data_IF_047478360813
#
_entry.id   IF_047478360813
#
_cell.length_a   1.000
_cell.length_b   1.000
_cell.length_c   1.000
_cell.angle_alpha   90.00
_cell.angle_beta   90.00
_cell.angle_gamma   90.00
#
_symmetry.space_group_name_H-M   'P 1'
#
loop_
_entity.id
_entity.type
_entity.pdbx_description
1 polymer ?
#
# COMPACT_ATOMS: atom_id res chain seq x y z
N UNK A 1 12.13 -1.69 5.78
CA UNK A 1 10.91 -1.70 4.76
C UNK A 1 10.51 -1.01 6.06
N UNK A 2 10.22 0.57 6.09
CA UNK A 2 9.09 1.70 6.54
C UNK A 2 8.31 0.64 7.58
N UNK A 3 7.66 0.18 6.80
CA UNK A 3 5.80 -0.53 7.27
C UNK A 3 6.39 -1.42 8.59
N UNK A 4 7.35 -2.35 7.87
CA UNK A 4 7.52 -3.42 8.89
C UNK A 4 8.43 -3.07 10.22
N UNK A 5 9.34 -2.06 10.12
CA UNK A 5 10.09 -1.62 10.89
C UNK A 5 9.01 -0.91 12.00
N UNK A 6 8.10 0.18 11.82
CA UNK A 6 7.32 0.67 12.21
C UNK A 6 6.11 -0.54 13.00
N UNK A 7 5.53 -1.69 12.95
CA UNK A 7 5.44 -2.66 13.07
C UNK A 7 6.05 -3.76 14.20
N UNK A 8 7.18 -3.91 13.91
CA UNK A 8 8.32 -4.28 14.60
C UNK A 8 8.21 -3.22 15.79
N UNK A 9 8.48 -2.30 16.16
CA UNK A 9 8.43 -1.29 17.39
C UNK A 9 7.36 -1.07 18.32
N UNK A 10 5.90 -1.56 17.61
CA UNK A 10 5.27 -1.22 18.15
C UNK A 10 4.84 -2.90 18.78
N UNK A 11 5.07 -3.89 18.21
CA UNK A 11 5.38 -5.30 19.24
C UNK A 11 6.35 -4.90 19.94
N UNK A 12 7.78 -4.52 20.04
CA UNK A 12 8.40 -4.21 20.80
C UNK A 12 8.28 -3.38 21.97
N UNK A 13 7.38 -2.56 21.78
CA UNK A 13 7.09 -1.52 23.14
C UNK A 13 5.77 -1.95 23.93
N UNK A 14 4.70 -3.02 22.89
CA UNK A 14 3.93 -3.56 24.15
C UNK A 14 5.01 -4.75 24.93
N UNK A 15 6.05 -4.98 25.11
CA UNK A 15 6.81 -6.23 25.33
C UNK A 15 7.09 -7.53 24.74
N UNK A 16 7.05 -7.81 23.55
CA UNK A 16 6.96 -8.56 23.07
C UNK A 16 7.75 -9.00 22.36
N UNK A 17 8.82 -10.14 22.39
CA UNK A 17 9.97 -10.24 21.35
C UNK A 17 9.79 -10.34 19.83
N UNK A 18 10.38 -9.85 19.15
CA UNK A 18 10.09 -9.12 17.66
C UNK A 18 11.85 -10.32 16.85
N UNK A 19 11.12 -10.88 16.11
CA UNK A 19 12.07 -11.26 14.76
C UNK A 19 11.97 -11.05 13.37
N UNK A 20 13.13 -10.32 13.08
CA UNK A 20 13.10 -9.60 11.54
C UNK A 20 13.24 -10.76 10.56
N UNK A 21 12.23 -11.38 9.49
CA UNK A 21 12.89 -11.61 7.94
C UNK A 21 12.58 -10.30 6.69
N UNK A 22 13.70 -10.30 5.99
CA UNK A 22 13.40 -9.71 4.69
C UNK A 22 14.28 -10.02 3.55
N UNK A 23 14.03 -10.37 2.33
CA UNK A 23 15.04 -9.68 1.39
C UNK A 23 15.91 -9.12 1.62
N UNK A 24 17.59 -9.07 1.24
CA UNK A 24 18.66 -8.35 1.22
C UNK A 24 19.31 -8.95 -0.20
N UNK A 25 18.58 -7.74 -1.21
CA UNK A 25 19.65 -7.41 -2.70
C UNK A 25 20.29 -7.64 -2.55
N UNK A 26 20.93 -8.11 -3.75
CA UNK A 26 22.64 -7.88 -3.87
C UNK A 26 23.81 -7.82 -2.43
N UNK A 27 23.39 -8.60 -1.47
CA UNK A 27 24.13 -8.69 -0.25
C UNK A 27 24.05 -7.97 0.38
N UNK A 28 23.30 -6.28 -0.05
CA UNK A 28 23.22 -5.27 0.85
C UNK A 28 22.20 -5.30 2.43
N UNK A 29 22.67 -5.34 3.16
CA UNK A 29 22.05 -5.46 4.34
C UNK A 29 20.58 -4.64 4.57
N UNK A 30 19.20 -5.13 4.51
CA UNK A 30 18.05 -3.76 4.97
C UNK A 30 18.13 -2.93 6.39
N UNK A 31 18.18 -1.71 6.21
CA UNK A 31 17.80 -0.95 6.91
C UNK A 31 17.11 -1.66 8.66
N UNK A 32 16.03 -2.18 8.66
CA UNK A 32 15.44 -2.93 9.35
C UNK A 32 15.98 -3.92 9.98
N UNK A 33 16.96 -5.05 9.65
CA UNK A 33 18.13 -5.55 10.18
C UNK A 33 19.10 -4.67 11.65
N UNK A 34 19.11 -3.61 11.31
CA UNK A 34 20.06 -3.05 12.35
C UNK A 34 19.14 -2.27 13.58
N UNK A 35 17.97 -2.47 13.55
CA UNK A 35 16.76 -2.02 14.65
C UNK A 35 17.43 -2.74 16.19
N UNK A 36 17.13 -2.13 17.02
CA UNK A 36 17.58 -2.70 18.36
C UNK A 36 16.35 -3.16 18.64
N UNK A 37 14.61 -3.45 18.27
CA UNK A 37 14.04 -3.78 18.53
C UNK A 37 13.88 -5.24 17.71
N UNK A 38 14.56 -5.81 17.03
CA UNK A 38 14.92 -7.28 16.19
C UNK A 38 15.80 -7.94 17.34
N UNK A 39 15.62 -9.00 18.34
CA UNK A 39 16.26 -9.69 18.91
C UNK A 39 16.93 -11.06 18.11
N UNK A 40 16.04 -10.54 16.92
CA UNK A 40 16.73 -11.73 15.29
C UNK A 40 16.43 -11.41 14.14
N UNK A 41 17.50 -11.37 13.15
CA UNK A 41 16.93 -11.35 11.95
C UNK A 41 17.44 -12.41 10.64
N UNK A 42 16.41 -12.57 9.71
CA UNK A 42 16.86 -13.50 9.06
C UNK A 42 16.51 -13.05 7.25
N UNK A 43 17.55 -13.72 6.65
CA UNK A 43 17.67 -13.31 4.86
C UNK A 43 16.84 -14.48 4.34
N UNK A 44 16.22 -14.27 3.59
CA UNK A 44 14.99 -14.73 2.69
C UNK A 44 15.39 -14.41 1.52
N UNK A 45 15.17 -16.02 0.53
CA UNK A 45 15.34 -16.22 -0.55
C UNK A 45 14.08 -15.59 -1.53
N UNK A 46 14.36 -14.81 -2.55
CA UNK A 46 13.36 -14.06 -3.72
C UNK A 46 12.82 -15.09 -4.13
N UNK A 47 11.22 -15.08 -4.01
CA UNK A 47 10.48 -15.86 -5.46
C UNK A 47 11.12 -15.43 -6.71
N UNK A 48 11.60 -16.76 -7.84
CA UNK A 48 11.66 -16.22 -8.84
C UNK A 48 11.43 -17.53 -9.48
N UNK A 49 11.28 -17.13 -11.11
CA UNK A 49 10.65 -17.73 -12.17
C UNK A 49 11.00 -19.18 -11.96
N UNK A 50 12.29 -19.98 -11.49
CA UNK A 50 13.05 -20.96 -11.67
C UNK A 50 12.11 -22.15 -10.80
N UNK A 51 12.43 -21.58 -9.63
CA UNK A 51 11.89 -22.50 -8.18
C UNK A 51 10.93 -21.64 -7.54
N UNK A 52 9.74 -20.54 -8.37
CA UNK A 52 8.38 -20.07 -7.62
C UNK A 52 8.99 -19.93 -6.14
N UNK A 53 7.74 -19.90 -5.32
CA UNK A 53 8.06 -19.50 -4.00
C UNK A 53 8.91 -20.17 -2.80
N UNK A 54 9.25 -21.50 -3.26
CA UNK A 54 9.20 -23.09 -2.66
C UNK A 54 10.33 -22.14 -1.52
N UNK A 55 12.00 -21.84 -2.04
CA UNK A 55 12.86 -21.20 -0.69
C UNK A 55 12.38 -20.34 -0.10
N UNK A 56 11.27 -19.07 -0.68
CA UNK A 56 11.11 -18.28 0.00
C UNK A 56 10.45 -18.89 1.40
N UNK A 57 9.40 -20.14 0.70
CA UNK A 57 7.80 -20.55 1.87
C UNK A 57 9.27 -21.27 2.74
N UNK A 58 10.27 -21.75 2.95
CA UNK A 58 10.79 -22.50 3.07
C UNK A 58 11.90 -21.95 4.02
N UNK A 59 12.49 -21.23 4.09
CA UNK A 59 12.79 -20.04 4.12
C UNK A 59 12.49 -19.44 6.04
N UNK A 60 10.75 -18.98 5.52
CA UNK A 60 9.79 -18.43 6.57
C UNK A 60 9.82 -19.65 7.77
N UNK A 61 9.60 -20.44 7.00
CA UNK A 61 8.67 -22.09 7.55
C UNK A 61 10.14 -22.66 8.37
N UNK A 62 11.51 -22.40 8.33
CA UNK A 62 12.33 -22.68 9.01
C UNK A 62 12.70 -21.38 10.39
N UNK A 63 12.36 -20.38 9.82
CA UNK A 63 12.58 -18.88 10.39
C UNK A 63 11.74 -19.37 11.95
N UNK A 64 10.40 -19.51 11.47
CA UNK A 64 9.08 -19.83 12.25
C UNK A 64 9.34 -20.59 13.45
N UNK A 65 9.86 -21.66 13.11
CA UNK A 65 10.01 -23.59 13.61
C UNK A 65 11.30 -22.94 14.44
N UNK A 66 12.33 -22.61 14.31
CA UNK A 66 13.60 -22.45 15.09
C UNK A 66 13.47 -21.27 16.16
N UNK A 67 12.90 -20.18 15.85
CA UNK A 67 12.10 -18.77 17.01
C UNK A 67 11.05 -19.34 18.12
N UNK A 68 10.41 -20.26 17.39
CA UNK A 68 8.84 -20.64 17.77
C UNK A 68 7.84 -19.55 17.92
N UNK A 69 7.70 -18.83 16.67
CA UNK A 69 6.73 -17.61 16.42
C UNK A 69 5.54 -18.07 16.47
N UNK A 70 4.73 -17.29 17.53
CA UNK A 70 3.20 -17.20 17.94
C UNK A 70 2.47 -16.88 16.82
N UNK A 71 2.99 -15.41 16.49
CA UNK A 71 2.20 -14.34 14.65
C UNK A 71 3.63 -14.16 14.36
N UNK A 72 2.84 -14.89 12.60
CA UNK A 72 3.64 -13.93 11.54
C UNK A 72 2.66 -13.06 11.03
N UNK A 73 3.74 -11.61 11.09
CA UNK A 73 2.60 -10.23 10.11
C UNK A 73 3.53 -10.30 8.71
N UNK A 74 2.82 -10.69 7.21
CA UNK A 74 3.25 -10.37 6.34
C UNK A 74 3.41 -8.96 5.95
N UNK A 75 4.55 -7.92 5.97
CA UNK A 75 4.97 -7.02 5.47
C UNK A 75 5.51 -6.58 3.66
N UNK A 76 5.27 -7.73 3.33
CA UNK A 76 5.83 -7.64 2.05
C UNK A 76 5.36 -6.65 1.11
N UNK A 77 6.27 -6.53 -0.36
CA UNK A 77 5.39 -5.68 -0.95
C UNK A 77 4.36 -6.27 -1.95
N UNK A 78 4.07 -5.65 -3.43
CA UNK A 78 3.21 -5.74 -4.59
C UNK A 78 3.93 -7.02 -5.09
N UNK A 79 5.18 -7.47 -5.30
CA UNK A 79 5.54 -8.47 -6.01
C UNK A 79 5.79 -9.94 -4.79
N UNK A 80 5.25 -9.99 -3.75
CA UNK A 80 5.11 -11.07 -3.59
C UNK A 80 3.85 -11.35 -2.05
N UNK A 81 2.35 -10.76 -2.95
CA UNK A 81 1.91 -10.83 -2.42
C UNK A 81 0.88 -12.48 -2.75
N UNK A 82 1.01 -12.82 -3.54
CA UNK A 82 0.30 -14.55 -3.89
C UNK A 82 1.05 -15.50 -2.83
N UNK A 83 2.62 -14.94 -3.24
CA UNK A 83 3.81 -15.84 -2.38
C UNK A 83 3.07 -15.89 -0.61
N UNK A 84 2.79 -14.73 -0.14
CA UNK A 84 2.96 -14.49 1.28
C UNK A 84 1.37 -15.67 1.55
N UNK A 85 0.46 -15.64 0.68
CA UNK A 85 -0.82 -16.10 0.71
C UNK A 85 -0.56 -17.84 1.10
N UNK A 86 0.61 -18.54 -0.14
CA UNK A 86 0.81 -19.78 0.07
C UNK A 86 1.81 -19.75 1.17
N UNK A 87 2.54 -19.36 1.92
CA UNK A 87 3.41 -19.14 2.82
C UNK A 87 2.19 -18.68 3.94
N UNK A 88 1.34 -18.59 4.29
CA UNK A 88 0.50 -18.86 5.36
C UNK A 88 -0.09 -19.92 4.97
N UNK A 89 -0.92 -20.72 4.33
CA UNK A 89 -1.19 -21.84 4.36
C UNK A 89 0.09 -23.18 4.59
N UNK A 90 1.31 -22.83 4.40
CA UNK A 90 2.17 -23.94 4.71
C UNK A 90 2.55 -23.54 6.01
N UNK A 91 2.65 -22.35 6.65
CA UNK A 91 2.71 -22.28 7.98
C UNK A 91 1.79 -22.40 8.86
N UNK A 92 0.18 -22.46 8.57
CA UNK A 92 -0.73 -22.38 9.72
C UNK A 92 -0.83 -23.99 10.00
N UNK A 93 -0.59 -24.79 8.39
CA UNK A 93 -0.63 -26.05 8.75
C UNK A 93 0.48 -27.09 9.10
N UNK A 94 1.43 -26.46 9.49
CA UNK A 94 2.91 -26.95 9.81
C UNK A 94 3.35 -26.85 11.26
N UNK A 95 2.36 -25.71 11.53
CA UNK A 95 2.95 -25.08 13.29
C UNK A 95 1.60 -24.76 13.59
N UNK A 96 1.89 -23.97 14.99
CA UNK A 96 0.97 -23.14 15.43
C UNK A 96 0.89 -21.92 15.25
N UNK A 97 1.55 -21.67 14.68
CA UNK A 97 2.07 -20.00 14.41
C UNK A 97 1.16 -19.07 13.24
N UNK A 98 0.09 -18.19 13.79
CA UNK A 98 -1.47 -17.77 13.33
C UNK A 98 -0.34 -16.78 12.19
N UNK A 99 -0.83 -16.67 11.11
CA UNK A 99 -0.66 -15.82 10.13
C UNK A 99 -1.32 -14.98 9.91
N UNK A 100 -0.94 -13.50 10.27
CA UNK A 100 -1.74 -12.00 9.64
C UNK A 100 -1.02 -11.75 8.19
N UNK A 101 -2.34 -13.04 7.34
CA UNK A 101 -2.10 -12.94 5.98
C UNK A 101 -3.44 -13.46 5.31
N UNK A 102 -4.20 -12.96 4.53
CA UNK A 102 -5.44 -14.06 3.64
C UNK A 102 -4.66 -15.07 3.04
N UNK A 103 -5.41 -16.18 2.68
CA UNK A 103 -5.03 -17.36 1.38
C UNK A 103 -4.71 -16.76 0.37
N UNK A 104 -4.03 -18.16 -0.52
CA UNK A 104 -3.92 -17.53 -1.61
C UNK A 104 -4.89 -16.79 -2.71
N UNK A 105 -6.17 -17.20 -2.54
CA UNK A 105 -7.26 -17.35 -3.68
C UNK A 105 -8.09 -16.00 -3.15
N UNK A 106 -7.80 -15.62 -1.86
CA UNK A 106 -8.57 -14.57 -1.04
C UNK A 106 -7.33 -13.42 -1.61
N UNK A 107 -6.09 -13.11 -1.83
CA UNK A 107 -4.71 -12.86 -1.78
C UNK A 107 -5.03 -12.50 -3.20
N UNK A 108 -5.36 -13.08 -3.95
CA UNK A 108 -5.03 -13.09 -5.71
C UNK A 108 -6.60 -12.30 -5.82
N UNK A 109 -7.81 -12.68 -5.36
CA UNK A 109 -8.96 -11.70 -5.70
C UNK A 109 -8.51 -10.54 -5.82
N UNK A 110 -8.30 -10.37 -4.66
CA UNK A 110 -7.83 -8.83 -4.00
C UNK A 110 -7.09 -8.05 -4.57
N UNK A 111 -6.22 -8.66 -4.67
CA UNK A 111 -4.63 -8.03 -5.46
C UNK A 111 -4.94 -7.33 -6.93
N UNK A 112 -5.67 -7.97 -7.61
CA UNK A 112 -6.04 -7.81 -9.16
C UNK A 112 -7.04 -6.36 -9.39
N UNK A 113 -6.46 -5.50 -9.78
CA UNK A 113 -7.87 -4.50 -9.83
C UNK A 113 -9.12 -4.96 -9.88
N UNK A 114 -9.21 -5.57 -11.11
CA UNK A 114 -10.04 -6.09 -12.24
C UNK A 114 -11.01 -7.19 -10.84
N UNK A 115 -10.40 -7.98 -10.57
CA UNK A 115 -11.02 -9.45 -9.60
C UNK A 115 -11.42 -8.22 -8.58
N UNK A 116 -11.10 -7.70 -8.01
CA UNK A 116 -11.36 -6.86 -6.85
C UNK A 116 -12.38 -5.71 -6.97
N UNK A 117 -12.66 -5.38 -8.09
CA UNK A 117 -13.88 -4.63 -8.37
C UNK A 117 -15.51 -5.38 -8.84
N UNK A 118 -15.19 -6.76 -9.75
CA UNK A 118 -15.96 -8.32 -9.78
C UNK A 118 -16.04 -8.21 -8.48
N UNK A 119 -15.43 -8.40 -6.91
CA UNK A 119 -15.50 -8.86 -6.07
C UNK A 119 -16.47 -8.31 -5.42
N UNK A 120 -15.86 -6.55 -5.50
CA UNK A 120 -17.08 -5.54 -4.60
C UNK A 120 -18.40 -5.41 -5.36
N UNK A 121 -18.39 -5.54 -6.49
CA UNK A 121 -19.83 -5.47 -7.06
C UNK A 121 -21.11 -6.51 -6.99
N UNK A 122 -19.87 -8.01 -6.71
CA UNK A 122 -20.63 -9.33 -6.36
C UNK A 122 -20.91 -8.85 -4.81
N UNK A 123 -20.54 -8.18 -3.98
CA UNK A 123 -21.00 -8.03 -2.31
C UNK A 123 -21.99 -6.77 -2.06
N UNK A 124 -22.97 -6.01 -3.35
CA UNK A 124 -23.14 -4.74 -3.64
C UNK A 124 -22.70 -4.06 -2.83
N UNK A 125 -21.39 -4.06 -2.89
CA UNK A 125 -21.03 -2.46 -2.44
C UNK A 125 -20.64 -1.56 -3.67
N UNK A 126 -20.68 0.13 -3.27
CA UNK A 126 -20.59 0.86 -4.09
C UNK A 126 -18.88 0.23 -5.00
N UNK A 127 -18.76 0.38 -6.78
CA UNK A 127 -17.93 -0.07 -7.05
C UNK A 127 -17.58 1.25 -8.32
N UNK A 128 -16.73 1.80 -8.80
CA UNK A 128 -16.75 2.37 -10.30
C UNK A 128 -17.25 1.72 -11.41
N UNK A 129 -18.48 2.00 -12.25
CA UNK A 129 -19.00 1.19 -13.32
C UNK A 129 -17.55 0.87 -14.02
N UNK A 130 -17.30 -0.31 -14.70
CA UNK A 130 -16.53 -1.28 -15.34
C UNK A 130 -16.69 -2.24 -15.88
N UNK A 131 -16.21 -2.12 -17.07
CA UNK A 131 -16.25 -2.67 -18.15
C UNK A 131 -15.29 -3.88 -18.49
N UNK A 132 -14.89 -4.96 -19.09
CA UNK A 132 -14.14 -5.77 -19.55
C UNK A 132 -14.40 -5.74 -21.19
N UNK A 133 -12.90 -5.47 -21.38
CA UNK A 133 -12.88 -5.21 -23.25
C UNK A 133 -11.58 -5.72 -23.95
N UNK A 134 -12.29 -6.49 -24.35
CA UNK A 134 -11.17 -7.31 -25.39
C UNK A 134 -11.19 -7.22 -26.50
N UNK A 135 -11.86 -5.69 -26.84
CA UNK A 135 -12.35 -5.56 -28.85
C UNK A 135 -12.04 -3.94 -28.41
N UNK A 136 -11.37 -3.49 -30.06
CA UNK A 136 -11.41 -2.10 -30.12
C UNK A 136 -13.25 -1.19 -30.02
N UNK A 137 -13.87 -2.17 -30.89
CA UNK A 137 -15.55 -2.51 -30.80
C UNK A 137 -15.97 -2.15 -30.10
N UNK A 138 -15.78 -3.13 -28.77
CA UNK A 138 -16.30 -2.96 -27.30
C UNK A 138 -16.40 -1.61 -26.93
N UNK A 139 -15.19 -1.35 -26.80
CA UNK A 139 -15.20 0.23 -26.49
C UNK A 139 -15.45 1.52 -26.93
N UNK A 140 -15.78 1.11 -28.31
CA UNK A 140 -16.50 2.37 -28.74
C UNK A 140 -18.11 1.93 -28.76
N UNK A 141 -18.42 0.95 -28.67
CA UNK A 141 -20.21 0.48 -28.46
C UNK A 141 -20.29 1.10 -26.76
N UNK A 142 -19.59 0.81 -26.36
CA UNK A 142 -20.02 1.25 -24.54
C UNK A 142 -19.57 2.92 -24.50
N UNK A 143 -18.75 3.81 -25.45
CA UNK A 143 -18.52 5.39 -25.42
C UNK A 143 -19.83 5.50 -26.12
N UNK A 144 -19.98 5.12 -27.13
CA UNK A 144 -21.47 5.18 -28.00
C UNK A 144 -22.39 5.86 -26.83
N UNK A 145 -22.63 4.28 -26.44
CA UNK A 145 -24.17 4.68 -25.57
C UNK A 145 -24.04 5.53 -24.26
N UNK A 146 -22.76 6.03 -23.86
CA UNK A 146 -22.40 6.97 -22.66
C UNK A 146 -22.34 8.40 -22.91
N UNK A 147 -23.55 8.94 -22.43
CA UNK A 147 -23.55 10.62 -22.31
C UNK A 147 -23.31 10.85 -21.56
N UNK A 148 -22.45 11.97 -21.52
CA UNK A 148 -21.37 12.81 -20.66
C UNK A 148 -20.85 12.04 -19.51
N UNK A 149 -20.24 10.70 -19.86
CA UNK A 149 -19.49 10.02 -19.14
C UNK A 149 -18.06 9.89 -19.88
N UNK A 150 -17.26 9.98 -18.48
CA UNK A 150 -15.60 9.62 -18.74
C UNK A 150 -15.03 8.64 -18.55
N UNK A 151 -14.74 8.15 -19.37
CA UNK A 151 -14.08 6.45 -18.82
C UNK A 151 -12.42 6.57 -19.08
N UNK A 152 -11.38 5.72 -18.61
CA UNK A 152 -10.37 5.73 -18.55
C UNK A 152 -10.02 3.93 -18.88
N UNK A 153 -9.24 3.77 -20.05
CA UNK A 153 -8.61 2.30 -20.37
C UNK A 153 -7.24 2.08 -19.20
N UNK A 154 -7.66 0.72 -19.16
CA UNK A 154 -6.41 0.11 -17.95
C UNK A 154 -6.14 -1.12 -18.56
N UNK A 155 -4.66 -1.78 -18.88
CA UNK A 155 -4.82 -3.06 -19.41
C UNK A 155 -4.44 -3.87 -17.86
N UNK A 156 -5.40 -5.34 -18.64
CA UNK A 156 -5.50 -6.29 -17.39
C UNK A 156 -4.11 -6.72 -17.25
N UNK A 157 -3.19 -6.90 -15.91
CA UNK A 157 -2.03 -7.56 -16.01
C UNK A 157 -1.02 -6.36 -15.06
N UNK A 158 0.62 -6.87 -15.24
CA UNK A 158 1.36 -6.50 -15.09
C UNK A 158 2.22 -5.52 -16.02
N UNK A 159 1.44 -4.67 -16.60
CA UNK A 159 2.36 -3.47 -17.56
C UNK A 159 2.44 -2.11 -17.46
N UNK A 160 3.73 -2.18 -16.66
CA UNK A 160 3.98 -0.56 -16.14
C UNK A 160 4.22 0.58 -16.79
N UNK A 161 4.00 -0.12 -18.36
CA UNK A 161 4.44 1.29 -19.35
C UNK A 161 2.83 1.98 -19.55
N UNK A 162 1.58 0.70 -19.33
CA UNK A 162 0.16 1.03 -19.69
C UNK A 162 0.15 1.66 -18.51
N UNK A 163 0.34 1.53 -17.18
CA UNK A 163 -0.21 2.25 -16.06
C UNK A 163 -0.66 3.19 -15.95
N UNK A 164 0.35 4.43 -16.50
CA UNK A 164 0.38 5.71 -16.64
C UNK A 164 -0.42 5.96 -17.82
N UNK A 165 -1.04 5.68 -17.93
CA UNK A 165 -1.68 6.02 -19.58
C UNK A 165 -3.71 6.47 -18.45
N UNK A 166 -3.63 7.71 -18.13
CA UNK A 166 -4.85 8.18 -17.65
C UNK A 166 -6.06 8.97 -19.00
N UNK A 167 -5.76 8.69 -19.70
CA UNK A 167 -6.45 9.54 -21.19
C UNK A 167 -7.56 9.31 -21.20
N UNK A 168 -8.39 10.46 -20.61
CA UNK A 168 -9.84 10.42 -20.77
C UNK A 168 -10.76 9.76 -22.02
N UNK A 169 -11.57 9.12 -22.25
CA UNK A 169 -12.62 8.68 -23.45
C UNK A 169 -13.59 9.07 -23.09
N UNK A 170 -14.13 9.35 -24.21
CA UNK A 170 -14.20 10.01 -25.35
C UNK A 170 -13.39 11.36 -25.16
N UNK A 171 -12.31 11.34 -26.27
CA UNK A 171 -11.35 12.32 -26.64
C UNK A 171 -12.75 13.71 -26.96
N UNK A 172 -11.96 14.91 -27.06
CA UNK A 172 -13.21 15.78 -28.01
C UNK A 172 -13.49 16.11 -29.33
N UNK A 173 -12.88 14.63 -30.09
CA UNK A 173 -13.49 14.60 -31.51
C UNK A 173 -13.32 12.62 -31.23
N UNK A 174 -14.37 12.38 -31.88
CA UNK A 174 -14.48 10.80 -32.82
C UNK A 174 -13.21 10.21 -32.54
N UNK A 175 -12.36 11.67 -34.02
CA UNK A 175 -11.65 10.67 -34.44
C UNK A 175 -10.31 10.72 -33.95
N UNK A 176 -9.81 11.37 -32.54
CA UNK A 176 -9.05 11.23 -31.84
C UNK A 176 -9.35 10.24 -30.66
N UNK A 177 -10.61 9.93 -30.41
CA UNK A 177 -10.83 9.00 -29.88
C UNK A 177 -10.52 7.23 -30.65
N UNK A 178 -10.63 7.27 -31.29
CA UNK A 178 -10.77 5.65 -32.89
C UNK A 178 -9.34 5.89 -33.06
N UNK A 179 -8.25 7.12 -33.23
CA UNK A 179 -6.77 7.41 -32.95
C UNK A 179 -6.38 6.26 -31.84
N UNK A 180 -6.51 7.04 -30.65
CA UNK A 180 -6.18 6.90 -29.22
C UNK A 180 -5.83 5.10 -28.98
N UNK A 181 -7.55 4.43 -29.30
CA UNK A 181 -7.48 2.91 -28.88
C UNK A 181 -7.69 2.16 -30.07
N UNK A 182 -7.38 2.91 -31.52
CA UNK A 182 -6.08 2.01 -32.47
C UNK A 182 -4.88 2.06 -31.85
N UNK A 183 -3.82 2.56 -30.98
CA UNK A 183 -2.77 2.21 -30.64
C UNK A 183 -2.56 1.46 -29.75
N UNK A 184 -4.19 0.99 -28.88
CA UNK A 184 -3.83 0.30 -27.58
C UNK A 184 -4.23 -1.44 -28.04
N UNK A 185 -3.51 -2.41 -27.52
CA UNK A 185 -3.59 -3.84 -28.25
C UNK A 185 -4.62 -4.57 -27.18
N UNK A 186 -5.65 -4.10 -27.63
CA UNK A 186 -6.90 -4.37 -27.06
C UNK A 186 -7.09 -5.97 -27.57
N UNK A 187 -6.97 -7.39 -27.11
CA UNK A 187 -7.96 -8.17 -28.01
C UNK A 187 -7.72 -9.11 -27.03
N UNK A 188 -8.50 -10.80 -27.41
CA UNK A 188 -8.59 -11.45 -25.93
C UNK A 188 -7.65 -12.14 -24.89
N UNK A 189 -6.50 -12.24 -25.86
CA UNK A 189 -5.09 -12.36 -24.86
C UNK A 189 -4.42 -11.47 -24.47
N UNK A 190 -4.84 -10.03 -24.40
CA UNK A 190 -4.22 -8.85 -23.88
C UNK A 190 -5.45 -8.40 -23.52
N UNK A 191 -6.86 -8.65 -22.31
CA UNK A 191 -7.70 -8.00 -21.89
C UNK A 191 -7.13 -6.55 -21.16
N UNK A 192 -8.84 -5.79 -21.90
CA UNK A 192 -8.67 -4.30 -20.92
C UNK A 192 -9.75 -4.29 -19.99
N UNK A 193 -9.48 -3.05 -19.41
CA UNK A 193 -10.67 -2.85 -18.46
C UNK A 193 -10.94 -1.22 -18.71
N UNK A 194 -12.33 -0.94 -19.37
CA UNK A 194 -12.91 0.11 -19.90
C UNK A 194 -13.56 0.83 -17.97
N UNK A 195 -13.04 1.53 -17.68
CA UNK A 195 -13.47 2.09 -16.33
C UNK A 195 -13.99 3.71 -16.46
N UNK A 196 -15.40 4.09 -15.95
CA UNK A 196 -15.83 4.93 -15.18
C UNK A 196 -14.94 6.26 -14.74
N UNK A 197 -14.51 6.56 -15.40
CA UNK A 197 -13.46 8.28 -14.45
C UNK A 197 -14.04 9.19 -13.37
N UNK A 198 -13.68 8.65 -12.11
CA UNK A 198 -14.64 9.42 -11.17
C UNK A 198 -13.31 10.65 -10.68
N UNK A 199 -14.02 11.86 -11.00
CA UNK A 199 -13.15 12.94 -10.60
C UNK A 199 -13.22 13.36 -9.26
N UNK A 200 -12.12 13.36 -8.44
CA UNK A 200 -12.22 13.72 -7.10
C UNK A 200 -10.83 13.24 -6.40
N UNK A 201 -10.97 13.72 -5.59
CA UNK A 201 -9.51 13.08 -4.32
C UNK A 201 -9.49 12.22 -3.92
N UNK A 202 -7.88 11.47 -3.88
CA UNK A 202 -7.69 10.11 -3.57
C UNK A 202 -7.43 9.86 -1.91
N UNK A 203 -7.81 9.00 -1.67
CA UNK A 203 -7.41 8.55 0.02
C UNK A 203 -6.80 6.80 0.05
N UNK A 204 -6.57 7.06 0.61
CA UNK A 204 -6.08 5.60 1.22
C UNK A 204 -6.36 4.85 2.69
N UNK A 205 -6.46 3.83 3.07
CA UNK A 205 -6.89 3.16 4.22
C UNK A 205 -5.94 2.11 4.40
N UNK A 206 -5.55 2.01 5.74
CA UNK A 206 -5.25 1.02 6.24
C UNK A 206 -6.12 -0.01 7.54
N UNK A 207 -5.76 -1.20 7.59
CA UNK A 207 -7.09 -1.70 8.30
C UNK A 207 -6.87 -3.19 8.24
N UNK A 208 -6.08 -3.75 9.77
CA UNK A 208 -6.41 -4.86 10.82
C UNK A 208 -7.50 -5.64 10.11
N UNK A 209 -7.49 -6.63 9.79
CA UNK A 209 -8.85 -7.88 10.08
C UNK A 209 -8.53 -9.16 10.67
N UNK A 210 -8.99 -9.25 12.00
CA UNK A 210 -8.66 -10.43 12.33
C UNK A 210 -10.26 -11.36 12.79
N UNK A 211 -10.06 -12.60 12.10
CA UNK A 211 -11.27 -13.52 12.26
C UNK A 211 -12.56 -12.96 11.61
N UNK A 212 -12.71 -11.96 11.18
CA UNK A 212 -13.89 -10.96 10.40
C UNK A 212 -14.11 -9.96 11.00
N UNK A 213 -13.22 -9.15 11.81
CA UNK A 213 -13.57 -7.69 12.47
C UNK A 213 -11.99 -7.34 12.08
N UNK A 214 -12.63 -5.79 11.74
CA UNK A 214 -11.36 -4.57 11.41
C UNK A 214 -11.46 -4.34 13.05
N UNK A 215 -9.98 -4.72 13.66
CA UNK A 215 -9.04 -4.12 14.79
C UNK A 215 -8.38 -3.09 14.75
N UNK A 216 -7.97 -2.24 13.52
CA UNK A 216 -6.91 -1.39 13.45
C UNK A 216 -7.59 -0.97 12.45
N UNK A 217 -7.30 0.43 12.11
CA UNK A 217 -8.04 1.50 11.21
C UNK A 217 -7.23 2.86 11.23
N UNK A 218 -7.01 3.35 9.95
CA UNK A 218 -6.81 4.54 9.54
C UNK A 218 -7.07 5.06 8.09
N UNK A 219 -6.97 6.65 7.89
CA UNK A 219 -7.51 6.89 6.83
C UNK A 219 -6.61 8.35 6.37
N UNK A 220 -6.44 8.23 5.55
CA UNK A 220 -5.42 9.40 4.80
C UNK A 220 -5.61 9.92 3.49
N UNK A 221 -5.50 11.25 3.48
CA UNK A 221 -5.36 11.37 1.63
C UNK A 221 -3.94 10.65 0.85
N UNK A 222 -4.39 10.32 -0.50
CA UNK A 222 -3.14 9.58 -0.70
C UNK A 222 -2.41 10.56 -1.63
N UNK A 223 -0.93 11.17 -1.31
CA UNK A 223 -0.10 11.96 -2.08
C UNK A 223 0.85 10.88 -3.09
N UNK A 224 1.33 12.18 -3.68
CA UNK A 224 2.04 11.30 -4.67
C UNK A 224 3.04 10.74 -4.39
N UNK A 225 3.58 9.55 -4.83
CA UNK A 225 4.75 8.15 -4.45
C UNK A 225 4.40 8.08 -2.62
N UNK A 226 3.62 8.59 -2.19
CA UNK A 226 2.90 8.29 -0.63
C UNK A 226 4.66 8.19 0.15
N UNK A 227 4.69 9.69 0.24
CA UNK A 227 5.91 10.02 0.86
C UNK A 227 5.59 11.32 1.75
N UNK A 228 4.37 11.36 1.87
CA UNK A 228 3.64 11.70 2.67
C UNK A 228 2.52 11.56 3.27
N UNK A 229 2.43 11.51 4.99
CA UNK A 229 0.90 10.72 5.16
C UNK A 229 0.57 11.68 6.12
N UNK A 230 -0.66 12.02 6.08
CA UNK A 230 -1.57 13.06 7.53
C UNK A 230 -2.90 11.71 7.77
N UNK A 231 -2.53 11.43 8.89
CA UNK A 231 -4.35 11.15 9.52
C UNK A 231 -5.34 11.94 9.25
N UNK A 232 -6.36 11.05 8.68
CA UNK A 232 -7.68 12.11 8.97
C UNK A 232 -7.81 11.61 10.42
N UNK A 233 -8.62 12.68 10.70
CA UNK A 233 -9.41 12.79 12.70
C UNK A 233 -10.51 11.74 12.32
N UNK A 234 -10.55 10.80 12.82
CA UNK A 234 -11.19 9.81 12.89
C UNK A 234 -12.74 9.58 13.28
N UNK A 235 -12.92 10.84 13.50
CA UNK A 235 -14.36 11.37 13.71
C UNK A 235 -14.97 12.02 12.35
N UNK A 236 -14.28 12.15 11.73
CA UNK A 236 -14.59 13.34 10.27
C UNK A 236 -15.67 12.21 9.59
N UNK A 237 -16.72 12.76 8.89
CA UNK A 237 -17.40 11.92 7.72
C UNK A 237 -17.05 11.12 7.23
N UNK A 238 -15.65 11.30 6.30
CA UNK A 238 -15.03 11.07 5.28
C UNK A 238 -14.65 9.71 5.79
N UNK A 239 -13.57 9.86 6.79
CA UNK A 239 -13.03 8.43 7.78
C UNK A 239 -14.18 7.27 8.40
N UNK A 240 -14.97 8.01 9.23
CA UNK A 240 -16.62 6.86 8.91
C UNK A 240 -16.64 6.45 8.35
N UNK A 241 -17.34 7.19 6.81
CA UNK A 241 -17.74 6.51 5.65
C UNK A 241 -16.74 5.25 5.18
N UNK A 242 -15.38 5.34 5.29
CA UNK A 242 -14.62 5.13 4.53
C UNK A 242 -14.05 3.13 5.86
N UNK A 243 -14.56 3.46 7.00
CA UNK A 243 -14.20 2.63 8.09
C UNK A 243 -15.53 1.54 7.85
N UNK A 244 -16.47 2.50 7.59
CA UNK A 244 -18.07 1.67 7.70
C UNK A 244 -18.08 0.82 6.05
N UNK A 245 -17.49 1.31 5.09
CA UNK A 245 -17.32 0.43 3.67
C UNK A 245 -16.02 -1.04 4.29
N UNK A 246 -15.21 -0.47 4.90
CA UNK A 246 -14.40 -1.65 5.17
C UNK A 246 -14.91 -2.52 5.95
N UNK A 247 -16.05 -2.02 7.23
CA UNK A 247 -16.64 -3.18 8.17
C UNK A 247 -17.37 -3.93 6.73
N UNK A 248 -18.52 -3.44 6.16
CA UNK A 248 -19.39 -3.85 5.11
C UNK A 248 -18.91 -5.05 4.53
N UNK A 249 -17.80 -4.46 3.71
CA UNK A 249 -17.09 -5.19 3.19
C UNK A 249 -16.13 -6.71 3.80
N UNK A 250 -15.90 -7.03 4.36
CA UNK A 250 -15.35 -8.20 5.76
C UNK A 250 -16.59 -8.58 5.86
N UNK A 251 -17.66 -8.20 6.27
CA UNK A 251 -18.86 -8.88 6.98
C UNK A 251 -19.74 -9.36 5.94
N UNK A 252 -19.45 -9.23 4.09
CA UNK A 252 -19.82 -9.43 3.38
C UNK A 252 -19.10 -10.57 2.64
N UNK A 253 -17.79 -10.36 3.24
CA UNK A 253 -16.79 -11.33 2.24
C UNK A 253 -16.93 -12.83 2.96
N UNK A 254 -16.94 -13.00 3.98
CA UNK A 254 -17.14 -14.31 4.55
C UNK A 254 -16.71 -14.62 5.89
N UNK A 255 -16.37 -14.93 6.42
CA UNK A 255 -16.39 -15.82 7.93
C UNK A 255 -15.07 -15.83 7.65
N UNK A 256 -14.08 -15.49 8.95
CA UNK A 256 -12.76 -15.89 9.15
C UNK A 256 -11.73 -15.25 8.60
N UNK A 257 -11.98 -14.19 7.56
CA UNK A 257 -11.08 -13.16 6.90
C UNK A 257 -10.22 -12.48 8.26
N UNK A 258 -8.69 -12.73 7.71
CA UNK A 258 -7.23 -12.78 8.74
C UNK A 258 -6.45 -12.22 7.91
N UNK A 259 -5.95 -10.29 8.21
CA UNK A 259 -5.33 -9.81 7.15
C UNK A 259 -5.07 -8.48 7.16
N UNK A 260 -4.46 -8.05 6.13
CA UNK A 260 -4.52 -6.31 5.87
C UNK A 260 -5.61 -6.37 4.56
N UNK A 261 -5.98 -5.07 4.90
CA UNK A 261 -7.15 -4.65 4.08
C UNK A 261 -6.56 -2.78 3.48
N UNK A 262 -6.11 -2.75 2.40
CA UNK A 262 -6.01 -1.52 2.23
C UNK A 262 -6.52 -1.16 1.33
N UNK A 263 -7.14 -0.39 0.95
CA UNK A 263 -8.37 0.17 0.48
C UNK A 263 -7.99 1.88 -0.01
N UNK A 264 -7.90 1.43 -1.54
CA UNK A 264 -7.35 3.51 -2.07
C UNK A 264 -8.91 3.55 -2.79
N UNK A 265 -9.65 5.18 -2.50
CA UNK A 265 -10.75 5.62 -2.81
C UNK A 265 -10.64 6.68 -3.36
N UNK A 266 -11.43 6.88 -4.69
CA UNK A 266 -12.28 8.00 -4.96
C UNK A 266 -13.18 8.72 -4.37
N UNK A 267 -12.87 9.84 -4.07
CA UNK A 267 -14.32 10.42 -3.51
C UNK A 267 -15.24 11.37 -4.54
N UNK A 268 -15.63 11.16 -5.27
CA UNK A 268 -16.65 11.80 -5.69
C UNK A 268 -17.43 13.05 -5.08
N UNK A 269 -17.94 14.34 -5.00
CA UNK A 269 -18.67 14.99 -4.31
C UNK A 269 -19.64 15.42 -5.22
N UNK A 270 -21.36 14.82 -5.45
CA UNK A 270 -22.25 15.47 -6.26
C UNK A 270 -22.63 16.22 -5.37
N UNK A 271 -23.63 17.09 -6.36
CA UNK A 271 -24.54 18.00 -5.92
C UNK A 271 -25.51 17.57 -5.56
N UNK A 272 -26.97 16.95 -4.58
CA UNK A 272 -28.09 16.45 -4.22
C UNK A 272 -28.97 17.30 -3.75
N UNK A 273 -30.42 17.32 -4.08
CA UNK A 273 -31.40 18.44 -3.27
C UNK A 273 -31.05 18.50 -1.67
N UNK A 274 -30.17 17.46 -1.02
CA UNK A 274 -29.74 17.96 0.50
C UNK A 274 -28.36 18.54 0.94
N UNK A 275 -27.90 19.24 -0.50
CA UNK A 275 -26.32 19.63 -0.42
C UNK A 275 -25.59 18.65 -1.09
N UNK A 276 -24.26 18.97 -0.88
CA UNK A 276 -23.19 17.69 -1.24
C UNK A 276 -22.90 16.77 -0.81
N UNK A 277 -23.39 15.76 -1.32
CA UNK A 277 -23.12 14.14 -1.06
C UNK A 277 -21.47 14.03 -1.41
N UNK A 278 -20.78 13.26 -0.79
CA UNK A 278 -19.72 12.53 -1.25
C UNK A 278 -20.13 11.16 -1.02
N UNK A 279 -19.61 10.61 -2.56
CA UNK A 279 -19.60 8.95 -2.84
C UNK A 279 -18.29 8.60 -2.75
N UNK A 280 -17.78 7.17 -2.08
CA UNK A 280 -17.01 6.51 -2.05
C UNK A 280 -16.75 5.58 -3.10
N UNK A 281 -15.78 5.10 -4.12
CA UNK A 281 -15.21 4.65 -4.64
C UNK A 281 -14.14 3.82 -4.51
N UNK A 282 -14.09 2.47 -4.02
CA UNK A 282 -13.09 2.13 -3.90
C UNK A 282 -12.37 1.91 -5.16
N UNK A 283 -11.10 1.73 -5.81
CA UNK A 283 -10.24 1.57 -6.90
C UNK A 283 -9.43 0.39 -7.16
N UNK A 284 -8.60 0.25 -5.70
CA UNK A 284 -7.49 -0.72 -5.66
C UNK A 284 -8.10 -1.33 -3.91
N UNK A 285 -7.40 -2.73 -4.02
CA UNK A 285 -7.15 -3.12 -2.92
C UNK A 285 -6.14 -4.02 -2.61
N UNK A 286 -5.29 -3.41 -1.80
CA UNK A 286 -3.63 -3.57 -1.31
C UNK A 286 -3.98 -4.91 -0.02
N UNK A 287 -3.83 -6.20 -0.46
CA UNK A 287 -4.23 -7.25 0.66
C UNK A 287 -2.73 -7.31 1.81
N UNK A 288 -2.05 -6.22 2.20
CA UNK A 288 -1.19 -6.50 2.79
C UNK A 288 -1.03 -5.17 3.67
N UNK A 289 -0.20 -5.24 4.89
CA UNK A 289 0.30 -3.97 5.52
C UNK A 289 0.43 -2.83 4.51
N UNK A 290 0.05 -1.60 4.63
CA UNK A 290 0.18 -0.45 4.37
C UNK A 290 1.07 0.36 4.74
N UNK A 291 1.86 1.88 4.40
CA UNK A 291 3.12 2.39 5.81
C UNK A 291 2.53 3.15 6.44
N UNK A 292 1.11 3.36 5.92
CA UNK A 292 0.14 4.60 7.13
C UNK A 292 0.46 3.26 8.43
N UNK A 293 0.57 2.56 8.58
CA UNK A 293 0.67 2.02 10.14
C UNK A 293 1.95 2.88 10.94
N UNK A 294 2.57 3.60 9.80
CA UNK A 294 3.49 4.42 10.49
C UNK A 294 2.48 5.68 11.80
N UNK A 295 1.07 6.15 11.14
CA UNK A 295 0.21 7.13 11.69
C UNK A 295 -0.16 6.93 12.72
N UNK A 296 0.09 5.43 13.43
CA UNK A 296 -0.25 5.17 14.67
C UNK A 296 0.58 5.57 16.06
N UNK A 297 1.48 5.82 15.87
CA UNK A 297 2.73 6.49 16.79
C UNK A 297 2.36 6.06 17.91
N UNK A 298 1.38 7.08 18.87
CA UNK A 298 1.59 6.93 20.49
C UNK A 298 0.38 5.83 20.42
N UNK A 299 -0.39 5.22 19.67
CA UNK A 299 -1.14 4.27 19.40
C UNK A 299 -0.70 2.76 19.18
N UNK A 300 0.79 2.80 19.40
CA UNK A 300 1.74 1.98 18.53
C UNK A 300 1.64 0.10 19.75
N UNK A 301 1.45 0.41 20.63
CA UNK A 301 1.37 -1.06 21.75
C UNK A 301 -0.16 -0.93 21.48
N UNK A 302 -1.02 -0.16 21.40
CA UNK A 302 -2.81 -0.67 21.24
C UNK A 302 -2.81 -1.10 20.07
N UNK A 303 -2.23 -1.20 18.55
CA UNK A 303 -2.15 -1.66 17.41
C UNK A 303 -1.42 -2.91 17.87
N UNK A 304 -0.27 -2.99 17.94
CA UNK A 304 0.08 -4.22 18.26
C UNK A 304 -0.70 -5.30 19.40
N UNK A 305 -1.48 -4.84 20.44
CA UNK A 305 -2.28 -6.03 20.83
C UNK A 305 -4.00 -6.06 20.01
N UNK A 306 -4.16 -5.13 19.12
CA UNK A 306 -4.92 -5.43 18.14
C UNK A 306 -4.35 -7.04 17.20
N UNK A 307 -3.24 -6.78 16.43
CA UNK A 307 -2.98 -8.46 15.79
C UNK A 307 -3.04 -9.79 17.00
N UNK A 308 -2.58 -9.41 18.33
CA UNK A 308 -2.39 -10.73 19.35
C UNK A 308 -4.26 -11.01 19.77
N UNK A 309 -5.27 -10.66 19.17
CA UNK A 309 -6.50 -10.96 19.07
C UNK A 309 -6.47 -11.85 17.93
N UNK A 310 -5.73 -12.30 17.47
CA UNK A 310 -5.41 -14.19 16.36
C UNK A 310 -4.88 -14.60 17.51
N UNK A 311 -4.68 -14.93 18.34
CA UNK A 311 -4.15 -15.46 18.99
C UNK A 311 -4.49 -15.95 20.26
N UNK A 312 -5.86 -15.56 20.59
CA UNK A 312 -6.71 -15.56 21.44
C UNK A 312 -7.87 -16.86 21.06
N UNK A 313 -8.22 -17.44 21.58
CA UNK A 313 -8.81 -18.91 21.15
C UNK A 313 -10.32 -18.08 22.13
N UNK A 314 -11.38 -18.49 21.29
CA UNK A 314 -12.63 -17.82 22.16
C UNK A 314 -13.13 -18.43 23.39
N UNK A 315 -12.18 -17.74 24.23
CA UNK A 315 -12.22 -17.65 25.98
C UNK A 315 -13.09 -16.95 26.30
N UNK A 316 -13.96 -17.82 26.50
CA UNK A 316 -15.57 -17.08 27.00
C UNK A 316 -14.99 -15.84 28.27
N UNK A 317 -16.08 -15.12 28.03
CA UNK A 317 -15.44 -13.49 29.20
C UNK A 317 -14.63 -12.79 29.33
N UNK A 318 -13.38 -13.04 29.29
CA UNK A 318 -12.71 -12.41 29.82
C UNK A 318 -12.15 -10.79 29.11
N UNK A 319 -12.44 -11.08 27.29
CA UNK A 319 -11.47 -10.13 26.61
C UNK A 319 -12.88 -9.58 25.97
N UNK A 320 -14.03 -9.46 26.36
CA UNK A 320 -15.25 -9.24 26.14
C UNK A 320 -14.99 -7.10 25.93
N UNK A 321 -14.17 -6.77 26.43
CA UNK A 321 -14.17 -5.36 26.00
C UNK A 321 -12.50 -4.60 24.93
N UNK A 322 -12.10 -5.99 24.67
CA UNK A 322 -11.31 -5.34 23.37
C UNK A 322 -11.55 -6.13 21.84
N UNK A 323 -12.73 -7.06 22.15
CA UNK A 323 -13.56 -7.75 20.74
C UNK A 323 -14.23 -6.59 19.68
N UNK A 324 -14.34 -5.59 20.84
CA UNK A 324 -15.55 -4.51 19.82
C UNK A 324 -14.72 -3.32 19.44
N UNK A 325 -13.64 -2.92 20.46
CA UNK A 325 -12.94 -1.59 19.97
C UNK A 325 -12.03 -1.76 18.62
N UNK A 326 -12.22 -0.63 17.72
CA UNK A 326 -11.50 -0.55 16.87
C UNK A 326 -10.28 0.65 17.35
N UNK A 327 -8.83 -0.03 17.68
CA UNK A 327 -7.63 1.01 17.15
C UNK A 327 -7.49 1.88 16.09
N UNK A 328 -8.10 3.42 16.43
CA UNK A 328 -7.47 4.40 15.34
C UNK A 328 -6.67 5.58 15.81
N UNK A 329 -6.11 6.34 15.29
CA UNK A 329 -5.05 7.45 15.53
C UNK A 329 -6.18 8.42 16.49
N UNK A 330 -5.55 8.63 17.82
CA UNK A 330 -6.69 9.55 18.18
C UNK A 330 -5.88 11.29 17.74
N UNK A 331 -4.97 11.14 17.44
CA UNK A 331 -4.53 12.66 17.23
C UNK A 331 -4.28 12.64 15.49
N UNK A 332 -3.95 13.32 14.71
CA UNK A 332 -3.60 13.24 13.17
C UNK A 332 -2.31 13.34 13.57
N UNK A 333 -1.40 12.00 13.11
CA UNK A 333 -0.39 12.04 12.75
C UNK A 333 0.09 12.49 11.48
N UNK A 334 1.32 13.23 11.26
CA UNK A 334 2.24 13.45 10.42
C UNK A 334 3.60 13.19 10.09
N UNK A 335 3.54 12.08 8.95
CA UNK A 335 4.85 11.43 8.35
C UNK A 335 5.39 11.37 7.19
N UNK A 336 6.83 12.00 7.20
CA UNK A 336 7.46 11.90 5.63
C UNK A 336 8.38 11.18 5.74
N UNK A 337 9.58 11.40 4.43
CA UNK A 337 10.69 11.12 4.36
C UNK A 337 11.96 12.03 4.30
N UNK A 338 12.58 12.55 5.17
CA UNK A 338 13.39 13.37 4.97
C UNK A 338 14.56 13.21 3.38
N UNK A 339 14.75 12.05 3.27
CA UNK A 339 15.40 12.15 1.77
C UNK A 339 14.58 12.12 0.98
N UNK A 340 13.39 11.83 0.71
CA UNK A 340 12.92 12.12 -0.33
C UNK A 340 12.41 13.96 -0.43
N UNK A 341 12.45 14.38 0.64
CA UNK A 341 12.17 16.06 0.58
C UNK A 341 13.42 16.83 0.15
N UNK A 342 14.33 16.43 0.85
CA UNK A 342 15.63 17.00 0.36
C UNK A 342 16.04 16.67 -0.59
N UNK A 343 15.49 15.55 -1.79
CA UNK A 343 16.21 15.92 -3.03
C UNK A 343 14.73 16.22 -3.75
N UNK A 344 13.36 16.36 -3.87
CA UNK A 344 12.59 16.78 -4.36
C UNK A 344 12.21 18.68 -4.55
N UNK A 345 12.40 18.83 -3.06
CA UNK A 345 11.87 20.01 -2.50
C UNK A 345 13.44 20.80 -2.82
N UNK A 346 14.37 20.25 -2.32
CA UNK A 346 15.52 21.17 -1.95
C UNK A 346 17.08 21.16 -3.91
N UNK A 347 17.41 19.91 -3.29
CA UNK A 347 18.26 19.89 -4.57
C UNK A 347 18.06 19.71 -6.17
N UNK A 348 16.89 19.19 -6.23
CA UNK A 348 16.51 19.25 -7.50
C UNK A 348 16.01 20.60 -7.91
N UNK A 349 15.58 20.96 -7.23
CA UNK A 349 15.41 22.82 -7.75
C UNK A 349 16.85 23.42 -7.85
N UNK A 350 17.42 23.41 -6.86
CA UNK A 350 18.56 23.78 -6.89
C UNK A 350 19.54 23.55 -7.96
N UNK A 351 19.37 22.56 -8.62
CA UNK A 351 20.37 21.62 -9.74
C UNK A 351 19.48 22.61 -10.89
N UNK A 352 18.00 22.73 -11.31
CA UNK A 352 17.36 23.44 -12.25
C UNK A 352 17.87 24.61 -12.03
N UNK A 353 18.23 25.84 -10.86
CA UNK A 353 18.70 26.58 -11.15
C UNK A 353 20.31 27.26 -12.02
N UNK A 354 21.34 26.27 -11.76
CA UNK A 354 22.19 26.18 -12.63
C UNK A 354 22.06 25.56 -14.26
N UNK A 355 21.04 25.28 -14.42
CA UNK A 355 20.84 24.90 -16.21
C UNK A 355 20.05 26.04 -16.27
N UNK A 356 19.52 26.96 -15.66
CA UNK A 356 18.70 28.29 -15.77
C UNK A 356 17.51 27.82 -16.65
N UNK A 357 16.69 26.75 -15.60
CA UNK A 357 15.28 26.38 -15.88
C UNK A 357 14.11 27.70 -15.07
N UNK A 358 13.53 28.20 -16.46
CA UNK A 358 12.65 29.09 -16.13
C UNK A 358 11.78 29.06 -14.85
N UNK A 359 11.28 29.62 -14.11
CA UNK A 359 10.78 29.47 -12.42
C UNK A 359 11.64 28.39 -11.06
N UNK A 360 12.86 27.93 -11.67
CA UNK A 360 13.80 26.81 -10.84
C UNK A 360 13.87 28.15 -9.66
N UNK A 361 13.97 29.10 -9.32
CA UNK A 361 14.91 30.23 -8.00
C UNK A 361 13.36 30.21 -7.09
N UNK A 362 11.84 30.49 -7.37
CA UNK A 362 10.83 30.27 -6.80
C UNK A 362 10.54 29.16 -6.08
N UNK A 363 10.80 27.89 -7.22
CA UNK A 363 10.30 26.53 -6.98
C UNK A 363 11.42 26.32 -5.83
N UNK A 364 12.51 26.59 -5.67
CA UNK A 364 13.80 26.23 -5.08
C UNK A 364 13.53 26.59 -3.59
N UNK A 365 13.41 27.99 -3.27
CA UNK A 365 12.87 29.24 -2.06
C UNK A 365 11.37 28.33 -1.36
N UNK A 366 10.47 28.42 -2.26
CA UNK A 366 9.34 27.67 -1.65
C UNK A 366 9.46 26.67 -1.18
N UNK A 367 10.13 25.51 -1.90
CA UNK A 367 10.69 24.31 -1.76
C UNK A 367 11.60 24.24 -0.23
N UNK A 368 12.80 24.92 0.04
CA UNK A 368 13.20 24.86 1.30
C UNK A 368 12.48 25.15 1.95
N UNK A 369 11.39 26.38 2.12
CA UNK A 369 10.55 26.92 3.17
C UNK A 369 9.35 25.75 3.50
N UNK A 370 8.79 24.87 2.69
CA UNK A 370 8.24 23.67 2.94
C UNK A 370 9.19 22.37 3.53
N UNK A 371 10.18 22.52 3.30
CA UNK A 371 11.09 21.53 3.51
C UNK A 371 11.70 21.48 5.43
N UNK A 372 11.73 23.04 5.39
CA UNK A 372 11.62 23.12 6.68
C UNK A 372 10.28 22.93 8.26
N UNK A 373 9.12 23.79 7.21
CA UNK A 373 7.90 22.94 7.89
C UNK A 373 7.92 21.71 8.56
N UNK A 374 8.27 20.75 7.40
CA UNK A 374 8.26 19.63 7.55
C UNK A 374 9.08 19.15 8.71
N UNK A 375 10.51 19.29 8.52
CA UNK A 375 11.33 19.08 9.76
C UNK A 375 11.06 19.71 11.17
N UNK A 376 10.35 20.96 10.90
CA UNK A 376 9.66 21.27 12.55
C UNK A 376 8.57 20.55 12.94
N UNK A 377 7.42 19.82 12.17
CA UNK A 377 5.95 19.66 12.35
C UNK A 377 5.73 18.30 12.53
N UNK A 378 6.92 17.71 10.81
CA UNK A 378 6.60 16.31 10.69
C UNK A 378 7.63 15.50 11.27
N UNK A 379 7.32 14.02 11.49
CA UNK A 379 8.10 12.68 11.76
C UNK A 379 8.70 12.60 10.58
N UNK A 380 10.01 11.73 10.99
CA UNK A 380 10.47 11.13 9.54
C UNK A 380 10.28 9.82 9.65
N UNK A 381 9.43 9.25 9.05
CA UNK A 381 8.73 7.69 9.21
C UNK A 381 9.70 6.57 9.18
N UNK A 382 11.17 6.82 9.27
CA UNK A 382 12.49 5.89 9.74
C UNK A 382 12.64 5.94 11.25
N UNK A 383 13.13 7.54 10.90
CA UNK A 383 13.97 7.87 12.45
C UNK A 383 13.04 7.66 13.34
N UNK A 384 13.64 7.24 14.61
CA UNK A 384 12.83 6.90 16.02
C UNK A 384 14.56 7.34 16.89
N UNK A 385 14.55 8.11 17.92
CA UNK A 385 15.98 8.75 18.83
C UNK A 385 16.39 7.66 19.47
N UNK A 386 15.57 6.59 20.17
CA UNK A 386 15.71 5.14 20.69
C UNK A 386 16.19 4.20 19.91
N UNK A 387 15.84 4.23 18.68
CA UNK A 387 16.40 3.34 17.70
C UNK A 387 17.00 4.08 16.17
N UNK A 388 17.94 4.58 16.07
CA UNK A 388 18.39 5.63 15.26
C UNK A 388 19.50 4.82 13.88
N UNK A 389 19.67 3.71 14.12
CA UNK A 389 20.14 2.76 13.11
C UNK A 389 19.44 2.36 11.97
N UNK A 390 18.37 2.34 11.83
CA UNK A 390 17.63 2.08 10.67
C UNK A 390 17.83 3.14 9.80
N UNK A 391 17.23 4.19 10.50
CA UNK A 391 17.79 5.56 9.50
C UNK A 391 19.14 5.86 8.76
N UNK A 392 20.18 5.82 9.68
CA UNK A 392 21.26 6.40 9.54
C UNK A 392 21.62 5.64 8.06
N UNK A 393 21.33 3.84 8.51
CA UNK A 393 22.30 2.92 7.12
C UNK A 393 21.02 3.19 6.44
N UNK A 394 19.81 3.40 5.94
CA UNK A 394 19.13 3.58 4.78
C UNK A 394 19.75 4.87 4.15
N UNK A 395 20.19 5.63 4.60
CA UNK A 395 20.61 7.09 4.00
C UNK A 395 21.84 6.65 3.37
N UNK A 396 22.76 6.76 4.54
CA UNK A 396 24.06 6.31 4.38
C UNK A 396 25.07 4.95 4.23
N UNK A 397 23.65 3.84 3.83
CA UNK A 397 24.64 2.83 3.53
C UNK A 397 23.39 2.48 2.35
N UNK A 398 22.50 2.24 2.42
CA UNK A 398 21.48 1.17 1.74
C UNK A 398 21.28 1.88 0.50
N UNK A 399 20.63 3.68 -0.14
CA UNK A 399 20.55 4.31 -1.07
C UNK A 399 21.88 4.13 -1.63
N UNK A 400 22.73 5.07 -1.26
CA UNK A 400 24.00 5.05 -1.55
C UNK A 400 24.71 3.71 -2.28
N UNK A 401 24.61 2.99 -2.29
CA UNK A 401 24.96 0.74 -2.46
C UNK A 401 24.05 1.04 -3.53
N UNK A 402 22.75 1.17 -3.42
CA UNK A 402 21.95 0.69 -4.61
C UNK A 402 21.81 1.38 -5.80
N UNK A 403 22.26 2.96 -5.61
CA UNK A 403 23.06 3.41 -6.72
C UNK A 403 24.07 3.00 -7.31
N UNK A 404 25.18 3.19 -6.43
CA UNK A 404 26.23 2.49 -7.14
C UNK A 404 25.95 1.09 -7.93
N UNK A 405 25.25 0.33 -7.31
CA UNK A 405 25.32 -0.84 -7.97
C UNK A 405 24.40 -1.01 -8.92
N UNK A 406 23.53 -0.10 -9.01
CA UNK A 406 22.76 0.42 -10.53
C UNK A 406 23.99 1.55 -11.64
N UNK A 407 24.67 2.23 -11.14
CA UNK A 407 25.96 3.01 -11.94
C UNK A 407 26.34 2.00 -12.34
N UNK A 408 27.18 0.84 -11.94
CA UNK A 408 27.72 -0.33 -11.80
C UNK A 408 27.20 -1.38 -13.20
N UNK A 409 25.98 -1.73 -12.96
CA UNK A 409 25.58 -2.61 -13.48
C UNK A 409 24.68 -1.66 -14.83
N UNK A 410 24.99 -0.43 -15.31
CA UNK A 410 24.34 0.27 -16.39
C UNK A 410 23.11 0.09 -15.98
N UNK A 411 21.97 -0.01 -15.25
CA UNK A 411 20.22 -0.09 -15.29
C UNK A 411 20.43 1.32 -14.78
N UNK A 412 19.15 1.97 -15.71
CA UNK A 412 18.49 3.25 -15.37
C UNK A 412 17.40 3.05 -14.48
N UNK A 413 16.65 3.91 -13.30
CA UNK A 413 15.83 4.01 -12.69
C UNK A 413 15.64 5.84 -13.29
N UNK A 414 13.66 5.37 -13.03
CA UNK A 414 12.98 6.32 -12.95
C UNK A 414 12.79 7.29 -11.70
N UNK A 415 12.78 6.22 -10.60
CA UNK A 415 12.13 7.14 -9.09
C UNK A 415 12.81 6.30 -8.45
N UNK A 416 12.47 6.09 -7.10
CA UNK A 416 12.75 5.88 -5.84
C UNK A 416 11.08 6.05 -4.83
N UNK A 417 11.12 4.73 -4.34
CA UNK A 417 10.07 5.10 -3.23
C UNK A 417 10.63 4.64 -1.34
N UNK A 418 10.85 6.11 -1.10
CA UNK A 418 12.17 5.54 0.16
C UNK A 418 11.25 4.73 1.04
N UNK A 419 9.99 4.83 1.56
CA UNK A 419 8.90 4.36 2.23
C UNK A 419 9.20 2.97 2.29
N UNK A 420 9.34 2.06 0.92
CA UNK A 420 8.97 1.31 0.86
C UNK A 420 10.47 0.47 0.50
N UNK A 421 11.60 1.19 0.13
CA UNK A 421 12.62 0.51 -0.23
C UNK A 421 12.84 0.51 -1.81
N UNK A 422 11.58 0.79 -2.80
CA UNK A 422 11.76 0.14 -4.07
C UNK A 422 12.56 1.31 -5.07
N UNK A 423 13.31 1.02 -5.53
CA UNK A 423 13.76 1.37 -6.78
C UNK A 423 12.90 0.94 -8.02
N UNK A 424 12.00 2.06 -8.94
CA UNK A 424 11.78 1.46 -10.08
C UNK A 424 12.82 1.72 -11.27
N UNK A 425 12.77 0.95 -12.22
CA UNK A 425 13.58 0.59 -13.31
C UNK A 425 12.95 1.26 -14.37
N UNK A 426 13.79 1.85 -15.49
CA UNK A 426 13.52 2.50 -16.66
C UNK A 426 13.32 1.25 -17.78
#
# INVERSE_FOLDING_TARGET
MAKGLSLARAFYQAGHRVIGADFEPYGVPVNGRFSVVLSKFYSLSRPNSKDGATHYIQDLLSAVRREKVDIWVSCSGVASAVEDGQAKEVIERHTRCRAIQFDTKTTATLHEKHSFIQHTKGLALPAPETYDVTSRTAVHNILNDAEDVHYILKSVGVDDASRGDLTLLPRPTLSETYQHVANLKITNDSPWVLQRFIPGEEYCTHALVVDGDVKVFVACPSSELLMHYEAMHPRSSLSKAMLKFTQEFVARSGDGMTGHLSFDFLVEESASEKGLQKVLYPIECNPRAHTAVVLFDQHAAEMAEGYLTALAPEINGAVNGLKHRIVVPAKPAKYYWVGYDLVSLVLYPLIRIFILSPGSVREFIEGCYLFIQHLLFWKDGTYEMWDPLPWWWLYHVYWPGQFLACILQRRNWSRINVSTTKMFNC
#
